data_IF_466531486306
#
_entry.id   IF_466531486306
#
_cell.length_a   1.000
_cell.length_b   1.000
_cell.length_c   1.000
_cell.angle_alpha   90.00
_cell.angle_beta   90.00
_cell.angle_gamma   90.00
#
_symmetry.space_group_name_H-M   'P 1'
#
loop_
_entity.id
_entity.type
_entity.pdbx_description
1 polymer ?
#
# COMPACT_ATOMS: atom_id res chain seq x y z
N UNK A 1 8.78 7.16 6.28
CA UNK A 1 8.87 5.93 5.36
C UNK A 1 7.93 5.53 4.77
N UNK A 2 5.89 5.30 4.78
CA UNK A 2 5.54 4.71 4.68
C UNK A 2 5.04 5.54 2.92
N UNK A 3 5.47 6.83 2.74
CA UNK A 3 5.37 7.14 1.67
C UNK A 3 6.31 7.19 0.74
N UNK A 4 7.88 7.22 1.02
CA UNK A 4 9.12 6.36 0.56
C UNK A 4 8.63 5.17 -0.24
N UNK A 5 8.07 4.22 0.57
CA UNK A 5 7.68 2.94 0.10
C UNK A 5 6.85 3.10 -1.24
N UNK A 6 5.74 3.38 -0.67
CA UNK A 6 4.69 3.94 -1.83
C UNK A 6 5.60 4.32 -3.18
N UNK A 7 6.61 5.48 -2.93
CA UNK A 7 6.85 5.77 -4.34
C UNK A 7 7.91 5.12 -4.46
N UNK A 8 8.70 4.34 -4.21
CA UNK A 8 9.88 3.07 -4.57
C UNK A 8 8.79 2.13 -5.23
N UNK A 9 7.67 2.00 -4.73
CA UNK A 9 7.34 1.13 -5.64
C UNK A 9 6.00 1.61 -6.89
N UNK A 10 5.78 2.70 -6.87
CA UNK A 10 4.57 3.51 -7.92
C UNK A 10 5.83 4.33 -8.91
N UNK A 11 6.74 4.62 -8.54
CA UNK A 11 7.44 5.60 -9.20
C UNK A 11 7.09 7.40 -8.91
N UNK A 12 6.05 6.95 -8.17
CA UNK A 12 5.02 8.32 -7.88
C UNK A 12 4.84 8.73 -6.50
N UNK A 13 4.50 10.13 -6.10
CA UNK A 13 4.69 10.27 -5.06
C UNK A 13 2.99 10.45 -4.55
N UNK A 14 2.46 10.05 -2.98
CA UNK A 14 0.95 9.75 -3.26
C UNK A 14 0.21 10.89 -3.21
N UNK A 15 0.58 12.02 -2.88
CA UNK A 15 0.02 13.59 -3.30
C UNK A 15 1.18 14.48 -3.83
N UNK A 16 1.01 14.59 -4.70
CA UNK A 16 1.43 16.01 -5.80
C UNK A 16 0.72 17.32 -5.72
N UNK A 17 0.84 18.18 -5.76
CA UNK A 17 0.37 20.04 -6.27
C UNK A 17 1.36 20.71 -6.84
N UNK A 18 0.33 22.01 -7.53
CA UNK A 18 0.71 22.69 -7.58
C UNK A 18 1.20 23.59 -6.74
N UNK A 19 1.30 23.72 -5.90
CA UNK A 19 1.98 24.82 -4.76
C UNK A 19 1.97 23.44 -3.15
N UNK A 20 3.17 24.21 -2.74
CA UNK A 20 3.16 23.36 -0.94
C UNK A 20 2.07 23.63 -0.61
N UNK A 21 1.19 24.35 -0.20
CA UNK A 21 0.04 24.49 0.63
C UNK A 21 -1.36 23.38 0.07
N UNK A 22 -1.26 23.40 -1.19
CA UNK A 22 -1.87 22.31 -1.97
C UNK A 22 -1.87 21.16 -1.40
N UNK A 23 -0.37 20.32 -1.96
CA UNK A 23 -0.12 19.13 -0.79
C UNK A 23 0.33 19.10 0.36
N UNK A 24 0.50 20.13 1.63
CA UNK A 24 -0.11 20.10 2.76
C UNK A 24 -1.51 20.03 2.78
N UNK A 25 -2.54 20.63 2.06
CA UNK A 25 -3.64 20.11 1.82
C UNK A 25 -4.32 18.79 1.77
N UNK A 26 -3.51 18.48 0.90
CA UNK A 26 -3.47 16.82 0.78
C UNK A 26 -3.28 16.03 1.42
N UNK A 27 -2.09 15.88 2.20
CA UNK A 27 -1.75 15.47 3.74
C UNK A 27 -2.52 15.63 4.36
N UNK A 28 -3.39 16.52 4.89
CA UNK A 28 -4.15 16.71 6.29
C UNK A 28 -5.82 16.10 5.93
N UNK A 29 -6.02 15.89 4.19
CA UNK A 29 -7.28 15.86 4.35
C UNK A 29 -7.86 14.51 3.06
N UNK A 30 -6.68 14.30 2.49
CA UNK A 30 -7.39 13.25 1.53
C UNK A 30 -6.85 11.73 2.17
N UNK A 31 -7.66 10.73 1.68
CA UNK A 31 -7.49 9.46 2.07
C UNK A 31 -6.16 9.25 1.10
N UNK A 32 -5.05 8.40 1.54
CA UNK A 32 -3.98 7.72 0.90
C UNK A 32 -4.62 6.95 -0.01
N UNK A 33 -3.69 6.75 -0.88
CA UNK A 33 -3.78 6.33 -2.10
C UNK A 33 -3.28 4.80 -1.84
N UNK A 34 -3.97 3.94 -2.43
CA UNK A 34 -3.49 1.79 -2.39
C UNK A 34 -2.45 2.31 -3.84
N UNK A 35 -1.84 1.61 -3.45
CA UNK A 35 -0.40 1.65 -4.79
C UNK A 35 -0.98 0.61 -5.53
N UNK A 36 -1.48 -0.69 -4.98
CA UNK A 36 -2.09 -1.86 -6.12
C UNK A 36 -3.33 -0.81 -7.41
N UNK A 37 -3.93 0.64 -6.63
CA UNK A 37 -4.58 0.70 -7.98
C UNK A 37 -3.71 1.47 -8.86
N UNK A 38 -2.64 1.66 -8.92
CA UNK A 38 -1.74 2.34 -9.74
C UNK A 38 -0.95 1.76 -10.48
N UNK A 39 -0.53 -0.09 -9.43
CA UNK A 39 0.57 -0.92 -10.23
C UNK A 39 -0.52 -2.25 -9.39
N UNK A 40 -1.31 -2.98 -10.36
CA UNK A 40 -2.01 -3.91 -9.66
C UNK A 40 -1.47 -5.57 -9.38
N UNK A 41 -0.07 -5.72 -9.93
CA UNK A 41 0.82 -6.76 -9.20
C UNK A 41 1.14 -6.36 -8.07
N UNK A 42 0.67 -5.19 -6.89
CA UNK A 42 1.28 -5.12 -5.83
C UNK A 42 0.15 -6.18 -5.30
N UNK A 43 0.46 -6.49 -3.98
CA UNK A 43 -0.23 -7.52 -3.44
C UNK A 43 -1.17 -6.30 -2.07
N UNK A 44 -2.64 -6.92 -2.00
CA UNK A 44 -3.59 -6.20 -0.58
C UNK A 44 -2.80 -5.96 0.44
N UNK A 45 -2.02 -7.14 0.52
CA UNK A 45 -0.82 -6.52 1.73
C UNK A 45 0.13 -5.85 2.03
N UNK A 46 0.78 -5.51 0.92
CA UNK A 46 1.48 -4.38 0.93
C UNK A 46 0.23 -2.80 0.87
N UNK A 47 -0.35 -2.75 0.02
CA UNK A 47 -1.72 -1.77 0.46
C UNK A 47 -1.55 -1.79 1.78
N UNK A 48 -2.18 -2.59 2.55
CA UNK A 48 -1.82 -2.61 4.05
C UNK A 48 -1.12 -2.02 5.18
N UNK A 49 0.09 -2.42 5.08
CA UNK A 49 1.31 -1.96 5.29
C UNK A 49 1.56 -0.77 5.03
N UNK A 50 1.23 -0.06 3.61
CA UNK A 50 1.79 1.40 3.29
C UNK A 50 0.71 2.27 4.16
N UNK A 51 -0.20 1.95 4.07
CA UNK A 51 -1.58 2.48 4.23
C UNK A 51 -1.48 2.93 5.82
N UNK A 52 -1.15 1.73 6.83
CA UNK A 52 -1.39 1.90 8.24
C UNK A 52 0.22 2.69 8.70
N UNK A 53 1.24 2.71 7.62
CA UNK A 53 2.48 3.48 8.11
C UNK A 53 2.14 5.08 8.13
N UNK A 54 1.15 5.04 7.12
CA UNK A 54 0.65 6.56 6.31
C UNK A 54 -0.79 7.21 6.80
N UNK A 55 -1.26 6.52 7.91
CA UNK A 55 -2.23 6.92 8.86
C UNK A 55 -2.10 8.45 9.60
N UNK A 56 -3.59 9.47 9.48
CA UNK A 56 -3.25 10.72 10.10
C UNK A 56 -2.72 10.63 11.70
N UNK A 57 -3.48 10.02 12.21
CA UNK A 57 -2.87 9.80 13.76
C UNK A 57 -1.86 8.79 13.91
N UNK A 58 -0.41 9.56 14.42
CA UNK A 58 0.27 8.55 15.03
C UNK A 58 0.24 7.14 15.84
N UNK A 59 -0.80 7.36 16.43
CA UNK A 59 -1.18 6.05 17.54
C UNK A 59 -1.80 4.80 16.96
N UNK A 60 -2.21 5.74 15.22
CA UNK A 60 -2.78 4.23 14.25
C UNK A 60 -1.53 3.65 13.24
N UNK A 61 -0.43 4.19 13.83
CA UNK A 61 0.67 4.04 12.70
C UNK A 61 1.27 2.93 13.53
N UNK A 62 2.32 1.78 12.76
CA UNK A 62 3.40 1.40 13.42
C UNK A 62 4.18 1.97 14.40
N UNK A 63 3.83 1.35 15.81
CA UNK A 63 4.75 2.01 16.96
C UNK A 63 6.22 2.22 17.11
N UNK A 64 6.82 1.27 15.94
CA UNK A 64 8.22 1.40 15.47
C UNK A 64 8.62 1.18 14.32
N UNK A 65 9.81 1.24 13.31
CA UNK A 65 10.10 0.73 12.18
C UNK A 65 10.18 -0.78 12.29
N UNK A 66 10.79 -1.13 13.81
CA UNK A 66 10.70 -2.90 13.59
C UNK A 66 9.52 -3.74 13.62
N UNK A 67 8.50 -2.96 13.90
CA UNK A 67 6.83 -2.88 13.85
C UNK A 67 6.41 -3.26 12.39
N UNK A 68 6.89 -2.37 11.51
CA UNK A 68 6.75 -2.46 10.20
C UNK A 68 7.41 -3.01 9.60
N UNK A 69 8.83 -3.49 9.87
CA UNK A 69 9.43 -4.43 9.10
C UNK A 69 9.27 -5.55 9.52
N UNK A 70 8.83 -6.10 10.13
CA UNK A 70 7.76 -7.14 10.56
C UNK A 70 6.84 -7.95 9.82
N UNK A 71 5.75 -6.59 9.54
CA UNK A 71 4.80 -6.70 8.66
C UNK A 71 5.27 -6.96 7.31
N UNK A 72 6.53 -6.68 7.10
CA UNK A 72 7.04 -6.62 5.50
C UNK A 72 7.23 -8.11 5.92
N UNK A 73 8.28 -8.71 6.40
CA UNK A 73 8.42 -10.16 6.66
C UNK A 73 7.89 -10.54 6.37
N UNK A 74 6.69 -10.83 6.82
CA UNK A 74 5.26 -11.12 7.04
C UNK A 74 4.72 -11.54 5.83
N UNK A 75 4.32 -10.35 4.65
CA UNK A 75 3.66 -10.14 3.98
C UNK A 75 4.25 -11.26 2.81
N UNK A 76 6.05 -10.70 2.97
CA UNK A 76 6.69 -11.53 1.96
C UNK A 76 6.98 -13.18 2.23
N UNK A 77 6.65 -13.28 3.43
CA UNK A 77 6.74 -14.89 3.75
C UNK A 77 5.67 -15.86 3.35
N UNK A 78 4.51 -14.79 3.07
CA UNK A 78 3.28 -15.67 2.73
C UNK A 78 3.01 -15.81 1.27
N UNK A 79 3.36 -16.80 0.81
CA UNK A 79 3.92 -16.61 -0.90
C UNK A 79 2.13 -16.42 -1.46
N UNK A 80 1.08 -17.01 -0.51
CA UNK A 80 -0.35 -16.67 -1.41
C UNK A 80 -0.30 -15.12 -1.39
N UNK A 81 0.34 -13.99 -0.95
CA UNK A 81 0.56 -12.69 -1.05
C UNK A 81 0.79 -12.74 -2.45
N UNK A 82 1.03 -13.13 -3.24
CA UNK A 82 2.18 -12.67 -4.81
C UNK A 82 1.35 -14.21 -5.57
N UNK A 83 0.52 -15.01 -5.17
CA UNK A 83 -0.26 -15.54 -6.62
C UNK A 83 -0.77 -14.76 -7.07
N UNK A 84 -1.43 -15.22 -8.86
CA UNK A 84 -2.54 -15.00 -9.17
C UNK A 84 -3.03 -15.43 -8.41
N UNK A 85 -4.66 -14.55 -8.33
CA UNK A 85 -5.90 -15.18 -8.04
C UNK A 85 -6.77 -15.56 -9.10
N UNK A 86 -6.36 -16.88 -9.37
CA UNK A 86 -7.22 -17.41 -10.67
C UNK A 86 -8.28 -16.98 -9.73
N UNK A 87 -9.62 -16.48 -10.59
CA UNK A 87 -10.87 -15.44 -10.41
C UNK A 87 -11.57 -16.99 -9.96
N UNK A 88 -12.20 -17.16 -9.13
CA UNK A 88 -13.75 -17.80 -8.61
C UNK A 88 -14.24 -18.50 -9.63
N UNK A 89 -14.47 -18.22 -11.03
CA UNK A 89 -15.01 -18.31 -12.46
C UNK A 89 -13.39 -19.28 -12.72
N UNK A 90 -12.99 -19.16 -12.92
CA UNK A 90 -11.86 -19.75 -13.18
C UNK A 90 -11.34 -21.30 -12.04
N UNK A 91 -11.80 -21.10 -10.71
CA UNK A 91 -11.65 -22.55 -10.00
C UNK A 91 -13.13 -22.91 -10.07
N UNK A 92 -14.51 -22.01 -10.44
CA UNK A 92 -15.65 -23.02 -10.47
C UNK A 92 -16.08 -23.58 -11.59
N UNK A 93 -15.78 -22.63 -13.12
CA UNK A 93 -16.07 -22.97 -14.33
C UNK A 93 -14.68 -23.17 -15.26
N UNK A 94 -13.74 -23.41 -14.72
CA UNK A 94 -13.00 -24.76 -15.66
C UNK A 94 -12.54 -23.91 -17.05
N UNK A 95 -13.13 -22.42 -17.05
CA UNK A 95 -12.47 -22.08 -18.42
C UNK A 95 -11.35 -21.62 -18.17
N UNK A 96 -10.36 -22.27 -19.43
CA UNK A 96 -9.01 -22.25 -19.56
C UNK A 96 -8.47 -20.74 -20.32
#
# INVERSE_FOLDING_TARGET
>A
MGVVFFETLTGQLPFDGASLEEVALKQLKKRFPEPSKILPSIPKSIDKIIITACRKRPEERYPTSEAMHQAIVDAVSDKSNFMERKGILSRIFGFK
#
